data_IF_627484762195
#
_entry.id   IF_627484762195
#
_cell.length_a   1.000
_cell.length_b   1.000
_cell.length_c   1.000
_cell.angle_alpha   90.00
_cell.angle_beta   90.00
_cell.angle_gamma   90.00
#
_symmetry.space_group_name_H-M   'P 1'
#
loop_
_entity.id
_entity.type
_entity.pdbx_description
1 polymer ?
#
# COMPACT_ATOMS: atom_id res chain seq x y z
N UNK A 1 -11.82 -1.16 7.38
CA UNK A 1 -12.14 -0.13 6.81
C UNK A 1 -10.51 0.51 5.96
N UNK A 2 -10.70 0.58 4.47
CA UNK A 2 -9.55 1.02 3.72
C UNK A 2 -8.30 2.41 4.25
N UNK A 3 -8.94 2.69 4.77
CA UNK A 3 -9.24 4.46 5.50
C UNK A 3 -8.01 4.28 6.51
N UNK A 4 -8.25 3.47 7.28
CA UNK A 4 -7.26 2.97 8.45
C UNK A 4 -6.19 2.80 8.67
N UNK A 5 -5.85 2.43 7.51
CA UNK A 5 -3.91 2.30 6.90
C UNK A 5 -3.22 3.51 7.08
N UNK A 6 -4.25 4.73 7.08
CA UNK A 6 -3.72 6.22 7.12
C UNK A 6 -3.75 6.65 8.09
N UNK A 7 -4.37 5.90 9.21
CA UNK A 7 -4.70 6.94 10.67
C UNK A 7 -3.27 6.64 11.07
N UNK A 8 -3.06 8.24 11.79
CA UNK A 8 -2.06 8.75 12.38
C UNK A 8 -1.53 7.95 13.91
N UNK A 9 -2.20 6.96 14.47
CA UNK A 9 -1.64 6.25 15.71
C UNK A 9 -1.41 5.06 15.06
N UNK A 10 -0.82 4.29 16.34
CA UNK A 10 -0.13 2.67 16.42
C UNK A 10 -1.61 2.09 16.03
N UNK A 11 -1.86 0.77 15.01
CA UNK A 11 -2.90 0.57 15.24
C UNK A 11 -3.26 -0.09 16.71
N UNK A 12 -4.48 -0.76 17.56
CA UNK A 12 -4.90 -0.89 18.89
C UNK A 12 -5.57 -2.28 18.40
N UNK A 13 -5.79 -3.02 17.35
CA UNK A 13 -6.34 -3.90 17.10
C UNK A 13 -7.19 -4.43 15.55
N UNK A 14 -7.12 -5.75 15.19
CA UNK A 14 -7.61 -5.80 14.00
C UNK A 14 -8.63 -5.29 13.74
N UNK A 15 -9.85 -4.45 13.66
CA UNK A 15 -10.86 -3.82 13.62
C UNK A 15 -10.18 -2.42 13.42
N UNK A 16 -8.86 -1.96 13.79
CA UNK A 16 -8.22 -0.82 13.48
C UNK A 16 -7.40 -0.36 12.16
N UNK A 17 -7.29 -1.90 11.42
CA UNK A 17 -6.79 -1.85 10.31
C UNK A 17 -7.49 -2.39 9.25
N UNK A 18 -6.93 -2.52 8.00
CA UNK A 18 -7.59 -3.19 6.48
C UNK A 18 -7.63 -4.48 6.69
N UNK A 19 -8.47 -5.04 6.84
CA UNK A 19 -8.43 -6.67 5.97
C UNK A 19 -9.58 -6.95 5.17
N UNK A 20 -9.19 -7.81 4.32
CA UNK A 20 -9.99 -8.41 3.10
C UNK A 20 -10.58 -10.06 3.35
N UNK A 21 -11.48 -9.83 2.30
CA UNK A 21 -12.09 -11.80 2.47
C UNK A 21 -11.29 -12.16 2.16
N UNK A 22 -11.28 -14.03 2.95
CA UNK A 22 -10.56 -14.49 2.15
C UNK A 22 -10.80 -14.69 0.60
N UNK A 23 -10.11 -14.77 -0.48
CA UNK A 23 -10.16 -15.06 -1.64
C UNK A 23 -9.88 -16.68 -1.88
N UNK A 24 -10.94 -17.43 -2.40
CA UNK A 24 -11.25 -18.18 -2.61
C UNK A 24 -10.62 -18.99 -4.40
N UNK A 25 -9.70 -18.14 -4.93
CA UNK A 25 -9.83 -18.10 -6.63
C UNK A 25 -8.20 -17.51 -6.52
N UNK A 26 -7.57 -17.52 -8.01
CA UNK A 26 -6.84 -16.60 -8.29
C UNK A 26 -7.26 -15.08 -8.07
N UNK A 27 -6.40 -14.18 -8.15
CA UNK A 27 -6.79 -12.82 -7.92
C UNK A 27 -5.35 -12.37 -6.52
N UNK A 28 -6.07 -11.08 -6.37
CA UNK A 28 -5.17 -10.15 -5.11
C UNK A 28 -6.13 -9.26 -4.91
N UNK A 29 -5.57 -8.24 -4.37
CA UNK A 29 -6.49 -6.86 -3.39
C UNK A 29 -5.79 -5.72 -3.33
N UNK A 30 -6.29 -4.67 -3.29
CA UNK A 30 -5.29 -3.47 -3.56
C UNK A 30 -6.18 -2.11 -2.98
N UNK A 31 -5.21 -1.07 -2.67
CA UNK A 31 -6.02 -0.04 -2.57
C UNK A 31 -5.30 1.11 -3.09
N UNK A 32 -6.05 2.19 -3.99
CA UNK A 32 -5.41 2.99 -4.42
C UNK A 32 -5.46 4.72 -3.31
N UNK A 33 -4.29 5.13 -3.32
CA UNK A 33 -4.11 6.24 -1.87
C UNK A 33 -3.85 7.77 -3.20
N UNK A 34 -4.81 8.54 -2.73
CA UNK A 34 -4.09 10.31 -3.29
C UNK A 34 -3.38 10.72 -2.63
N UNK A 35 -1.92 10.72 -2.61
CA UNK A 35 -1.07 11.94 -1.75
C UNK A 35 -1.98 13.47 -1.60
N UNK A 36 -1.86 14.11 -0.49
CA UNK A 36 -1.98 15.79 -0.86
C UNK A 36 -1.09 16.43 -1.12
N UNK A 37 -0.07 16.13 -1.48
CA UNK A 37 1.13 17.04 -2.01
C UNK A 37 1.64 15.62 -3.20
N UNK A 38 2.58 16.13 -4.10
CA UNK A 38 3.53 15.07 -4.58
C UNK A 38 5.13 14.88 -3.63
N UNK A 39 5.63 13.95 -3.74
CA UNK A 39 6.87 13.79 -3.17
C UNK A 39 7.65 12.95 -3.79
N UNK A 40 8.90 12.67 -3.22
CA UNK A 40 10.04 11.70 -3.38
C UNK A 40 9.53 10.99 -2.25
N UNK A 41 8.94 9.54 -2.04
CA UNK A 41 9.38 8.59 -1.58
C UNK A 41 10.57 7.84 -1.38
N UNK A 42 11.02 7.52 -0.21
CA UNK A 42 12.70 7.16 -0.30
C UNK A 42 12.45 5.55 0.74
N UNK A 43 11.22 5.44 1.47
CA UNK A 43 11.04 4.37 1.92
C UNK A 43 9.50 3.82 2.18
N UNK A 44 9.05 2.76 2.45
CA UNK A 44 8.15 2.29 3.50
C UNK A 44 8.10 1.80 4.90
N UNK A 45 6.83 1.79 5.24
CA UNK A 45 6.80 0.58 6.70
C UNK A 45 5.75 0.56 6.40
N UNK A 46 5.34 -0.74 6.13
CA UNK A 46 3.67 -1.57 6.09
C UNK A 46 4.10 -2.66 7.61
N UNK A 47 3.04 -2.41 8.24
CA UNK A 47 2.40 -2.72 9.45
C UNK A 47 1.39 -4.19 9.00
N UNK A 48 2.12 -5.23 9.71
CA UNK A 48 0.64 -6.18 10.21
C UNK A 48 0.35 -6.38 11.54
N UNK A 49 0.37 -5.60 12.26
CA UNK A 49 0.42 -5.60 13.41
C UNK A 49 -1.25 -6.35 14.08
N UNK A 50 -1.04 -7.12 14.95
CA UNK A 50 -2.56 -7.38 15.24
C UNK A 50 -3.28 -9.10 14.16
N UNK A 51 -2.29 -8.67 12.88
CA UNK A 51 -2.72 -10.45 12.04
C UNK A 51 -1.77 -10.56 12.01
N UNK A 52 -2.25 -11.98 13.04
CA UNK A 52 -1.00 -13.22 13.11
C UNK A 52 -1.37 -14.30 12.13
N UNK A 53 -2.51 -14.60 11.52
CA UNK A 53 -2.80 -15.87 10.72
C UNK A 53 -3.14 -15.39 9.78
N UNK A 54 -3.83 -14.13 9.31
CA UNK A 54 -4.56 -13.74 8.29
C UNK A 54 -3.78 -12.62 7.67
N UNK A 55 -2.55 -12.37 7.80
CA UNK A 55 -1.95 -11.10 7.09
C UNK A 55 -1.52 -12.04 5.75
N UNK A 56 -1.31 -10.66 4.83
CA UNK A 56 -1.09 -11.57 3.29
C UNK A 56 0.29 -12.34 3.30
N UNK A 57 0.62 -12.89 2.38
CA UNK A 57 1.84 -13.24 2.16
C UNK A 57 2.58 -12.64 1.63
N UNK A 58 2.31 -12.10 0.24
CA UNK A 58 3.42 -10.61 0.69
C UNK A 58 2.48 -9.66 -0.35
N UNK A 59 3.56 -8.12 -0.75
CA UNK A 59 2.72 -7.56 -1.10
C UNK A 59 3.75 -6.38 -1.83
N UNK A 60 2.86 -5.41 -2.95
CA UNK A 60 4.10 -4.61 -4.07
C UNK A 60 3.42 -3.26 -3.27
N UNK A 61 3.88 -2.88 -4.28
CA UNK A 61 3.70 -1.02 -4.26
C UNK A 61 3.93 -0.61 -5.81
N UNK A 62 2.79 0.50 -5.96
CA UNK A 62 3.25 1.51 -7.72
C UNK A 62 2.95 2.63 -7.14
N UNK A 63 3.24 3.47 -7.90
CA UNK A 63 3.33 5.02 -8.04
C UNK A 63 3.30 5.54 -9.53
N UNK A 64 2.14 7.00 -9.32
CA UNK A 64 1.93 7.88 -9.82
C UNK A 64 1.74 8.72 -10.02
N UNK A 65 2.54 9.97 -11.16
CA UNK A 65 2.73 10.86 -10.70
C UNK A 65 2.06 11.79 -11.77
N UNK A 66 0.75 12.30 -11.77
CA UNK A 66 -0.27 13.00 -12.90
C UNK A 66 -0.79 14.66 -11.81
N UNK A 67 -0.62 15.34 -13.17
CA UNK A 67 -0.65 16.60 -12.63
C UNK A 67 -2.29 17.01 -12.51
N UNK A 68 -2.84 16.20 -14.07
CA UNK A 68 -4.87 16.40 -13.86
C UNK A 68 -5.23 15.43 -12.92
N UNK A 69 -6.41 15.76 -12.50
CA UNK A 69 -7.33 14.66 -11.71
C UNK A 69 -8.05 13.49 -12.74
N UNK A 70 -7.82 12.55 -12.70
CA UNK A 70 -8.11 11.29 -13.40
C UNK A 70 -8.97 10.99 -12.90
N UNK A 71 -10.50 10.59 -14.03
CA UNK A 71 -11.54 9.83 -13.17
C UNK A 71 -11.32 8.06 -12.95
N UNK A 72 -11.82 8.30 -11.69
CA UNK A 72 -11.58 6.78 -10.56
C UNK A 72 -11.75 5.34 -11.63
N UNK A 73 -12.40 5.62 -13.06
CA UNK A 73 -12.27 4.21 -13.77
C UNK A 73 -11.26 4.13 -14.35
N UNK A 74 -10.38 5.05 -15.48
CA UNK A 74 -9.37 5.19 -16.15
C UNK A 74 -8.19 5.16 -15.00
N UNK A 75 -8.01 5.49 -13.63
CA UNK A 75 -7.29 5.67 -12.77
C UNK A 75 -7.11 4.09 -12.10
N UNK A 76 -8.36 3.39 -11.91
CA UNK A 76 -8.19 2.01 -11.98
C UNK A 76 -7.65 1.18 -12.91
N UNK A 77 -8.05 1.30 -13.83
CA UNK A 77 -7.90 0.71 -15.40
C UNK A 77 -6.73 0.75 -15.37
N UNK A 78 -5.68 1.95 -15.53
CA UNK A 78 -4.23 2.36 -15.68
C UNK A 78 -3.74 1.49 -14.62
N UNK A 79 -3.96 1.37 -13.60
CA UNK A 79 -2.82 1.45 -12.34
C UNK A 79 -2.09 0.00 -12.36
N UNK A 80 -2.96 -0.64 -13.20
CA UNK A 80 -1.64 -2.15 -13.18
C UNK A 80 -0.61 -2.21 -13.77
N UNK A 81 -0.57 -1.16 -14.86
CA UNK A 81 1.07 -0.49 -15.75
C UNK A 81 1.76 0.67 -14.65
N UNK A 82 1.54 1.24 -13.69
CA UNK A 82 2.10 1.91 -12.92
C UNK A 82 3.46 1.09 -12.80
N UNK A 83 4.16 2.44 -12.48
CA UNK A 83 5.54 1.41 -12.28
C UNK A 83 5.72 1.11 -10.81
N UNK A 84 6.59 0.31 -10.40
CA UNK A 84 6.79 -0.49 -9.27
C UNK A 84 8.03 0.47 -8.16
N UNK A 85 7.36 0.52 -7.03
CA UNK A 85 8.12 1.23 -6.11
C UNK A 85 8.72 0.08 -5.04
N UNK A 86 8.11 -0.81 -5.02
CA UNK A 86 8.33 -2.19 -4.74
C UNK A 86 7.81 -3.21 -5.31
N UNK A 87 8.72 -4.20 -5.60
CA UNK A 87 8.05 -5.03 -6.64
C UNK A 87 7.13 -6.30 -5.93
N UNK A 88 7.68 -7.42 -5.02
CA UNK A 88 7.43 -8.07 -3.95
C UNK A 88 8.26 -7.93 -2.97
N UNK A 89 7.72 -8.19 -2.07
CA UNK A 89 7.81 -8.34 -0.38
C UNK A 89 7.32 -9.21 0.02
N UNK A 90 7.33 -10.16 1.12
CA UNK A 90 7.05 -10.87 1.96
C UNK A 90 7.02 -10.25 3.16
N UNK A 91 5.68 -10.84 3.32
CA UNK A 91 5.22 -10.26 4.93
C UNK A 91 5.18 -11.12 6.49
N UNK A 92 5.55 -10.52 7.27
CA UNK A 92 5.66 -11.26 8.47
C UNK A 92 4.35 -11.26 9.43
N UNK A 93 3.75 -11.89 10.15
CA UNK A 93 3.00 -11.98 10.87
C UNK A 93 3.24 -10.78 12.21
N UNK A 94 2.65 -10.16 12.26
CA UNK A 94 1.80 -8.98 13.37
C UNK A 94 3.33 -8.56 13.93
N UNK A 95 3.71 -8.00 12.77
CA UNK A 95 5.38 -7.10 12.61
C UNK A 95 5.48 -5.69 11.44
N UNK A 96 6.25 -5.17 11.83
CA UNK A 96 6.44 -3.84 10.99
C UNK A 96 7.49 -3.96 10.01
N UNK A 97 7.16 -3.92 8.84
CA UNK A 97 8.67 -4.01 7.72
C UNK A 97 8.86 -2.84 7.34
N UNK A 98 10.14 -2.41 7.45
CA UNK A 98 10.42 -1.42 6.71
C UNK A 98 11.25 -1.79 5.58
N UNK A 99 11.40 -0.80 4.06
CA UNK A 99 11.32 -0.92 3.01
C UNK A 99 11.70 -0.02 2.21
N UNK A 100 12.95 -0.06 1.57
CA UNK A 100 13.09 1.32 0.29
C UNK A 100 12.43 1.13 -0.57
N UNK A 101 12.38 2.03 -1.54
CA UNK A 101 11.88 2.41 -1.93
C UNK A 101 12.72 1.99 -3.71
N UNK A 102 12.45 2.03 -4.72
CA UNK A 102 13.56 1.69 -5.83
C UNK A 102 13.62 3.09 -6.13
N UNK A 103 15.34 3.14 -6.59
CA UNK A 103 15.61 4.21 -6.82
C UNK A 103 15.43 5.44 -8.17
N UNK A 104 14.97 4.47 -8.90
CA UNK A 104 14.51 5.23 -9.85
C UNK A 104 13.23 5.99 -10.24
N UNK A 105 12.57 6.21 -9.18
CA UNK A 105 10.94 6.81 -9.00
C UNK A 105 11.00 8.33 -8.67
N UNK A 106 11.00 9.42 -9.32
CA UNK A 106 11.58 10.88 -8.85
C UNK A 106 10.25 11.21 -8.22
N UNK A 107 8.88 11.33 -8.51
CA UNK A 107 8.20 11.96 -7.62
C UNK A 107 6.26 11.13 -7.92
N UNK A 108 5.75 11.12 -7.26
CA UNK A 108 4.27 10.47 -7.35
C UNK A 108 3.40 11.00 -6.58
N UNK A 109 2.15 11.08 -6.69
CA UNK A 109 1.23 11.40 -5.92
C UNK A 109 -0.08 10.94 -5.51
N UNK A 110 0.02 9.31 -6.13
CA UNK A 110 -0.64 8.51 -6.38
C UNK A 110 0.17 7.23 -5.86
N UNK A 111 -0.33 6.52 -4.65
CA UNK A 111 0.10 4.93 -4.30
C UNK A 111 -0.90 4.03 -4.72
N UNK A 112 -0.75 2.71 -5.02
CA UNK A 112 -1.39 1.66 -5.03
C UNK A 112 -1.01 0.44 -4.16
N UNK A 113 -1.36 0.13 -3.01
CA UNK A 113 -1.21 -1.12 -2.12
C UNK A 113 -1.47 -2.49 -2.41
N UNK A 114 -0.75 -3.10 -3.16
CA UNK A 114 -1.11 -4.42 -3.39
C UNK A 114 -0.78 -5.43 -2.66
N UNK A 115 -1.48 -6.45 -2.66
CA UNK A 115 -1.66 -7.39 -1.37
C UNK A 115 -2.18 -8.72 -1.91
N UNK A 116 -1.52 -9.89 -1.96
CA UNK A 116 -1.67 -11.30 -2.37
C UNK A 116 -1.34 -11.98 -0.95
N UNK A 117 -2.45 -13.13 -1.28
CA UNK A 117 -3.90 -13.20 -2.04
C UNK A 117 -4.92 -12.22 -1.44
N UNK A 118 -4.92 -12.23 -0.03
CA UNK A 118 -5.91 -11.17 0.83
C UNK A 118 -5.33 -10.96 2.09
N UNK A 119 -5.88 -10.28 2.55
CA UNK A 119 -5.34 -10.63 4.46
C UNK A 119 -5.76 -8.99 5.41
N UNK A 120 -5.14 -9.60 6.13
CA UNK A 120 -4.71 -7.43 6.80
C UNK A 120 -3.52 -7.20 6.74
N UNK A 121 -3.82 -5.76 6.68
CA UNK A 121 -2.57 -4.52 6.94
C UNK A 121 -3.09 -3.59 8.16
N UNK A 122 -2.22 -3.41 8.88
CA UNK A 122 -2.99 -2.30 9.49
C UNK A 122 -2.54 -0.94 9.30
N UNK A 123 -1.17 -0.77 9.06
CA UNK A 123 -0.82 0.75 8.60
C UNK A 123 0.01 0.56 7.09
N UNK A 124 0.04 1.83 6.26
CA UNK A 124 1.03 1.85 5.43
C UNK A 124 2.00 3.28 5.88
N UNK A 125 2.87 3.35 6.07
CA UNK A 125 3.36 4.99 6.14
C UNK A 125 4.38 5.02 4.94
N UNK A 126 4.33 6.05 3.94
CA UNK A 126 5.45 6.63 2.95
C UNK A 126 6.12 7.55 3.54
N UNK A 127 7.95 7.41 3.66
CA UNK A 127 8.51 8.49 4.14
C UNK A 127 9.65 9.25 3.40
N UNK A 128 9.52 10.44 2.90
CA UNK A 128 10.32 10.88 1.93
C UNK A 128 10.26 12.38 1.90
N UNK A 129 10.07 13.10 0.76
CA UNK A 129 10.43 14.36 1.01
C UNK A 129 8.88 15.27 -0.04
N UNK A 130 8.79 16.24 0.62
CA UNK A 130 7.64 16.66 -0.74
C UNK A 130 8.58 17.61 -1.80
N UNK A 131 8.25 17.48 -2.40
CA UNK A 131 8.43 18.71 -3.91
C UNK A 131 8.09 19.88 -4.10
#
# INVERSE_FOLDING_TARGET
RAENLLLPFKSKNMGNGWETKRRRGSGYDWVIIKLGKPGLIEKFNIETHYFKGNYPSHCSVQGLYSIKNINISKLINESKNWKFLIKNKNLKPNSSLKINSTKHIKKINYLKLNIYPDGGISRIRAIGKFL
#
